data_IF_236447873884
#
_entry.id   IF_236447873884
#
_cell.length_a   1.000
_cell.length_b   1.000
_cell.length_c   1.000
_cell.angle_alpha   90.00
_cell.angle_beta   90.00
_cell.angle_gamma   90.00
#
_symmetry.space_group_name_H-M   'P 1'
#
loop_
_entity.id
_entity.type
_entity.pdbx_description
1 polymer ?
#
# COMPACT_ATOMS: atom_id res chain seq x y z
N UNK A 1 -15.60 -8.75 24.26
CA UNK A 1 -15.56 -7.45 23.44
C UNK A 1 -14.22 -6.57 23.45
N UNK A 2 -13.59 -6.20 22.29
CA UNK A 2 -12.13 -5.60 22.15
C UNK A 2 -12.87 -3.80 23.19
N UNK A 3 -12.09 -3.11 23.84
CA UNK A 3 -11.95 -1.96 24.29
C UNK A 3 -11.79 -1.15 22.96
N UNK A 4 -12.06 -0.04 22.51
CA UNK A 4 -11.57 0.90 22.07
C UNK A 4 -11.46 2.34 22.25
N UNK A 5 -10.33 3.02 21.66
CA UNK A 5 -10.50 4.33 21.90
C UNK A 5 -10.16 4.61 20.65
N UNK A 6 -10.70 5.93 20.61
CA UNK A 6 -10.27 6.83 19.58
C UNK A 6 -9.44 8.19 19.86
N UNK A 7 -8.28 8.61 19.48
CA UNK A 7 -7.10 9.71 20.34
C UNK A 7 -6.89 10.22 19.10
N UNK A 8 -7.17 11.60 19.44
CA UNK A 8 -7.10 12.72 18.67
C UNK A 8 -5.64 13.59 19.41
N UNK A 9 -4.82 13.96 18.60
CA UNK A 9 -3.02 14.99 18.29
C UNK A 9 -3.25 15.82 17.76
N UNK A 10 -2.30 16.76 17.77
CA UNK A 10 -2.48 17.76 17.06
C UNK A 10 -0.82 17.81 16.60
N UNK A 11 -0.29 17.64 15.17
CA UNK A 11 0.64 17.93 14.67
C UNK A 11 0.98 19.27 14.25
N UNK A 12 2.22 19.30 14.85
CA UNK A 12 3.08 21.16 14.44
C UNK A 12 3.81 20.96 13.09
N UNK A 13 4.05 19.84 12.73
CA UNK A 13 5.05 19.68 11.14
C UNK A 13 6.40 19.97 11.63
N UNK A 14 6.49 19.81 13.27
CA UNK A 14 8.02 19.49 13.86
C UNK A 14 8.61 18.31 14.10
N UNK A 15 7.97 17.24 13.65
CA UNK A 15 7.79 15.29 14.21
C UNK A 15 7.04 14.83 15.51
N UNK A 16 6.93 16.25 16.41
CA UNK A 16 5.78 16.26 17.32
C UNK A 16 4.42 15.95 17.38
N UNK A 17 3.91 15.30 17.94
CA UNK A 17 2.41 15.76 18.11
C UNK A 17 1.96 16.23 20.07
N UNK A 18 0.96 16.93 20.03
CA UNK A 18 0.14 16.55 21.26
C UNK A 18 -0.91 16.58 21.42
N UNK A 19 -1.31 15.40 22.46
CA UNK A 19 -2.59 14.92 22.57
C UNK A 19 -3.55 15.71 23.23
N UNK A 20 -4.93 15.58 22.19
CA UNK A 20 -5.57 16.54 22.74
C UNK A 20 -6.96 16.04 23.44
N UNK A 21 -7.62 14.75 23.27
CA UNK A 21 -8.25 14.11 23.67
C UNK A 21 -7.93 12.07 23.22
N UNK A 22 -8.04 11.74 23.99
CA UNK A 22 -7.90 10.44 24.71
C UNK A 22 -9.37 9.38 24.02
N UNK A 23 -10.30 9.59 24.16
CA UNK A 23 -11.59 9.48 23.96
C UNK A 23 -12.73 10.20 22.92
N UNK A 24 -12.35 10.16 21.88
CA UNK A 24 -13.32 10.82 21.29
C UNK A 24 -14.78 10.32 20.46
N UNK A 25 -15.91 10.22 20.43
CA UNK A 25 -17.24 9.76 20.70
C UNK A 25 -17.34 9.52 19.09
N UNK A 26 -16.45 8.86 18.81
CA UNK A 26 -16.49 8.16 16.99
C UNK A 26 -17.96 7.43 16.72
N UNK A 27 -18.93 7.60 15.85
CA UNK A 27 -19.62 7.21 15.32
C UNK A 27 -19.05 6.27 14.08
N UNK A 28 -19.40 4.94 13.96
CA UNK A 28 -19.54 4.34 12.30
C UNK A 28 -17.99 4.37 12.02
N UNK A 29 -17.01 4.60 13.09
CA UNK A 29 -15.65 4.19 12.28
C UNK A 29 -14.87 3.12 11.69
N UNK A 30 -14.24 3.02 10.90
CA UNK A 30 -13.75 2.37 10.04
C UNK A 30 -11.94 2.55 10.09
N UNK A 31 -11.43 1.78 10.32
CA UNK A 31 -9.51 1.69 10.29
C UNK A 31 -9.69 1.04 8.70
N UNK A 32 -8.69 1.88 7.94
CA UNK A 32 -8.23 1.15 6.72
C UNK A 32 -6.47 1.00 6.84
N UNK A 33 -6.23 -0.46 6.75
CA UNK A 33 -3.98 -0.28 6.26
C UNK A 33 -4.11 -1.08 5.39
N UNK A 34 -3.61 -0.59 4.40
CA UNK A 34 -2.89 -0.74 3.20
C UNK A 34 -1.59 -1.10 3.30
N UNK A 35 -1.28 -2.64 2.16
CA UNK A 35 0.22 -2.38 1.47
C UNK A 35 0.60 -1.45 0.47
N UNK A 36 1.20 -0.64 0.33
CA UNK A 36 1.75 0.20 -1.23
C UNK A 36 0.37 1.32 -1.09
N UNK A 37 0.30 1.68 -0.08
CA UNK A 37 -0.82 2.91 -0.17
C UNK A 37 -1.26 3.62 1.31
N UNK A 38 -2.40 4.31 1.10
CA UNK A 38 -2.15 5.82 2.28
C UNK A 38 -2.40 5.40 3.94
N UNK A 39 -3.50 3.99 3.40
CA UNK A 39 -4.52 3.47 4.59
C UNK A 39 -5.48 4.74 5.03
N UNK A 40 -5.98 4.55 6.47
CA UNK A 40 -6.58 5.98 7.36
C UNK A 40 -7.50 5.25 7.94
N UNK A 41 -8.54 6.49 8.17
CA UNK A 41 -9.62 6.07 9.25
C UNK A 41 -10.47 7.58 8.17
N UNK A 42 -11.58 6.39 8.45
CA UNK A 42 -13.03 7.31 8.65
C UNK A 42 -14.06 7.49 9.64
N UNK A 43 -15.06 8.17 10.09
CA UNK A 43 -15.30 8.37 10.75
C UNK A 43 -16.57 9.13 10.97
N UNK A 44 -17.53 9.25 11.59
CA UNK A 44 -18.54 10.54 11.92
C UNK A 44 -18.62 10.88 13.59
N UNK A 45 -19.06 12.00 13.75
CA UNK A 45 -19.39 12.63 14.94
C UNK A 45 -20.40 13.10 14.72
N UNK A 46 -21.36 12.80 16.23
CA UNK A 46 -22.65 14.21 15.95
C UNK A 46 -22.62 15.49 16.22
N UNK A 47 -22.98 16.18 15.58
CA UNK A 47 -22.84 17.77 15.76
C UNK A 47 -22.98 18.19 16.69
N UNK A 48 -23.25 18.02 17.96
CA UNK A 48 -23.35 18.41 19.34
C UNK A 48 -21.92 18.46 20.01
N UNK A 49 -20.79 17.56 18.99
CA UNK A 49 -19.27 17.37 19.43
C UNK A 49 -18.74 17.71 18.57
N UNK A 50 -19.48 18.38 17.15
CA UNK A 50 -18.40 18.78 16.03
C UNK A 50 -17.72 19.92 16.10
N UNK A 51 -18.07 20.66 17.35
CA UNK A 51 -17.24 22.32 17.90
C UNK A 51 -16.63 22.31 19.21
N UNK A 52 -15.84 20.56 19.39
CA UNK A 52 -15.40 20.36 20.38
C UNK A 52 -13.82 21.72 20.62
N UNK A 53 -13.62 21.79 21.68
CA UNK A 53 -12.66 22.11 22.00
C UNK A 53 -11.85 22.59 22.73
N UNK A 54 -10.54 22.14 23.26
CA UNK A 54 -9.76 21.73 24.43
C UNK A 54 -8.54 23.16 24.16
N UNK A 55 -8.26 23.71 25.51
CA UNK A 55 -7.39 24.91 25.46
C UNK A 55 -8.13 25.83 24.73
N UNK A 56 -9.24 26.53 24.24
CA UNK A 56 -9.54 27.16 23.47
C UNK A 56 -9.53 27.32 21.73
N UNK A 57 -8.95 26.40 21.81
CA UNK A 57 -8.63 25.71 19.71
C UNK A 57 -9.45 24.71 19.32
N UNK A 58 -10.20 24.69 18.42
CA UNK A 58 -10.37 23.45 17.64
C UNK A 58 -9.93 22.18 17.46
N UNK A 59 -10.56 21.03 17.53
CA UNK A 59 -10.43 20.02 17.89
C UNK A 59 -10.52 19.24 16.26
N UNK A 60 -11.24 19.93 15.34
CA UNK A 60 -10.97 19.08 14.16
C UNK A 60 -11.00 19.94 12.95
N UNK A 61 -9.06 20.47 12.93
CA UNK A 61 -8.73 21.00 12.32
C UNK A 61 -8.11 20.25 10.68
N UNK A 62 -8.30 20.51 9.67
CA UNK A 62 -7.29 19.75 8.46
C UNK A 62 -6.02 19.96 8.65
N UNK A 63 -5.34 18.99 8.15
CA UNK A 63 -4.02 18.70 7.84
C UNK A 63 -3.06 19.26 9.56
N UNK A 64 -3.76 19.36 10.71
CA UNK A 64 -3.44 19.64 11.92
C UNK A 64 -3.43 18.28 12.81
N UNK A 65 -5.02 18.03 12.46
CA UNK A 65 -5.06 16.69 13.56
C UNK A 65 -5.06 15.56 12.88
N UNK A 66 -4.58 14.36 13.85
CA UNK A 66 -4.31 13.36 13.49
C UNK A 66 -5.29 12.31 14.56
N UNK A 67 -6.31 11.56 13.88
CA UNK A 67 -6.90 10.32 14.63
C UNK A 67 -6.10 9.05 14.76
N UNK A 68 -5.89 8.60 15.91
CA UNK A 68 -5.92 7.07 15.84
C UNK A 68 -7.38 6.36 16.83
N UNK A 69 -6.59 5.02 15.99
CA UNK A 69 -7.67 3.86 16.34
C UNK A 69 -6.91 3.24 17.69
N UNK A 70 -7.08 3.06 18.62
CA UNK A 70 -6.81 2.17 19.51
C UNK A 70 -7.54 1.04 19.98
N UNK A 71 -6.83 -0.34 19.84
CA UNK A 71 -7.91 -1.49 20.55
C UNK A 71 -6.57 -2.28 21.78
N UNK A 72 -7.40 -2.15 22.98
CA UNK A 72 -6.78 -3.00 24.00
C UNK A 72 -5.40 -1.88 24.32
N UNK A 73 -5.13 -1.43 24.32
CA UNK A 73 -3.87 -0.16 23.99
C UNK A 73 -2.59 -0.68 23.27
N UNK A 74 -3.28 -0.99 21.90
CA UNK A 74 -2.47 -1.03 20.66
C UNK A 74 -3.16 -0.42 20.08
N UNK A 75 -2.28 0.72 19.01
CA UNK A 75 -2.71 1.26 18.07
C UNK A 75 -2.83 0.21 16.41
N UNK A 76 -4.05 0.80 16.04
CA UNK A 76 -4.90 -0.17 14.99
C UNK A 76 -4.27 0.48 13.35
N UNK A 77 -4.64 1.70 13.84
CA UNK A 77 -4.21 2.47 12.83
C UNK A 77 -4.74 4.32 13.08
N UNK A 78 -4.28 4.57 12.28
CA UNK A 78 -4.96 6.15 11.85
C UNK A 78 -4.83 7.35 10.95
N UNK A 79 -5.21 8.22 10.79
CA UNK A 79 -4.39 9.51 10.05
C UNK A 79 -4.68 10.68 10.10
N UNK A 80 -4.59 11.71 8.98
CA UNK A 80 -4.46 13.28 9.30
C UNK A 80 -6.01 13.28 8.78
N UNK A 81 -6.60 14.25 9.41
CA UNK A 81 -8.17 14.65 9.09
C UNK A 81 -7.67 15.98 7.76
N UNK A 82 -8.44 15.52 6.59
CA UNK A 82 -8.18 16.14 5.68
C UNK A 82 -9.68 17.09 5.07
N UNK A 83 -10.88 16.31 4.87
CA UNK A 83 -12.02 16.63 4.60
C UNK A 83 -13.09 16.80 5.51
N UNK A 84 -12.90 17.23 6.73
CA UNK A 84 -14.69 17.20 7.42
C UNK A 84 -15.31 18.10 6.74
N UNK A 85 -16.98 17.46 6.91
CA UNK A 85 -17.73 17.38 5.98
C UNK A 85 -18.93 17.43 7.06
N UNK A 86 -19.71 18.42 7.08
CA UNK A 86 -20.98 18.68 8.13
C UNK A 86 -21.89 18.24 7.49
N UNK A 87 -22.83 17.20 7.37
CA UNK A 87 -23.80 16.50 6.65
C UNK A 87 -25.16 16.45 7.64
N UNK A 88 -26.04 17.59 7.91
CA UNK A 88 -27.06 17.30 8.89
C UNK A 88 -26.76 17.16 10.18
N UNK A 89 -27.23 16.20 10.68
CA UNK A 89 -27.24 16.34 12.74
C UNK A 89 -25.52 15.73 12.32
N UNK A 90 -24.77 15.14 11.64
CA UNK A 90 -23.32 14.89 11.66
C UNK A 90 -22.37 15.52 11.24
N UNK A 91 -21.00 15.63 11.93
CA UNK A 91 -19.27 15.80 11.00
C UNK A 91 -19.07 14.92 10.25
N UNK A 92 -18.96 14.32 9.27
CA UNK A 92 -18.18 13.25 8.54
C UNK A 92 -16.94 13.38 8.75
N UNK A 93 -16.04 13.03 9.05
CA UNK A 93 -14.27 12.87 8.96
C UNK A 93 -13.46 11.86 8.00
N UNK A 94 -13.15 12.18 7.44
CA UNK A 94 -12.29 11.30 6.46
C UNK A 94 -10.57 12.09 6.76
N UNK A 95 -9.80 11.01 7.44
CA UNK A 95 -8.44 11.32 7.57
C UNK A 95 -7.67 9.90 6.63
N UNK A 96 -6.71 11.07 5.77
CA UNK A 96 -5.57 10.10 5.38
C UNK A 96 -4.79 9.59 6.21
N UNK A 97 -4.07 8.40 6.22
CA UNK A 97 -3.11 7.71 6.24
C UNK A 97 -1.73 8.68 6.15
N UNK A 98 -0.41 9.19 6.59
CA UNK A 98 0.92 9.36 6.57
C UNK A 98 1.29 9.17 5.36
N UNK A 99 1.36 7.93 4.79
CA UNK A 99 2.05 8.31 3.24
C UNK A 99 1.38 8.78 2.27
N UNK A 100 -0.26 8.62 2.46
CA UNK A 100 -1.12 10.26 1.66
C UNK A 100 -0.57 11.63 1.72
N UNK A 101 0.07 11.64 2.80
CA UNK A 101 0.45 13.46 3.22
C UNK A 101 1.24 13.93 1.91
N UNK A 102 2.40 12.95 1.03
CA UNK A 102 3.22 13.26 -0.01
C UNK A 102 2.86 13.82 -1.12
N UNK A 103 0.86 13.12 -1.40
CA UNK A 103 0.03 13.65 -2.47
C UNK A 103 -0.08 15.46 -2.57
N UNK A 104 0.07 15.97 -1.11
CA UNK A 104 -0.12 17.31 -1.02
C UNK A 104 1.58 18.52 -1.25
N UNK A 105 2.57 17.28 -1.30
CA UNK A 105 3.99 18.15 -1.68
C UNK A 105 4.76 17.71 -2.79
N UNK A 106 5.45 18.54 -3.18
CA UNK A 106 6.36 18.67 -4.15
C UNK A 106 7.66 18.92 -3.97
N UNK A 107 8.07 18.09 -4.89
CA UNK A 107 9.99 18.04 -4.63
C UNK A 107 10.40 19.87 -5.25
N UNK A 108 11.63 20.21 -3.79
CA UNK A 108 11.85 21.33 -3.85
C UNK A 108 13.53 21.50 -4.08
N UNK A 109 13.97 20.84 -4.52
CA UNK A 109 15.32 20.47 -4.70
C UNK A 109 15.89 20.70 -6.58
N UNK A 110 17.12 19.77 -6.73
CA UNK A 110 17.24 19.67 -7.57
C UNK A 110 18.26 18.43 -7.30
N UNK A 111 18.36 17.02 -8.16
CA UNK A 111 18.88 16.11 -8.15
C UNK A 111 18.66 15.18 -9.55
N UNK A 112 19.59 14.89 -9.83
CA UNK A 112 20.05 13.72 -10.89
C UNK A 112 20.66 12.53 -10.46
N UNK A 113 20.08 11.47 -10.94
CA UNK A 113 20.44 10.14 -10.88
C UNK A 113 20.43 9.35 -12.20
N UNK A 114 21.29 8.48 -12.35
CA UNK A 114 21.50 7.88 -13.49
C UNK A 114 21.40 6.63 -12.88
N UNK A 115 22.43 5.98 -12.12
CA UNK A 115 21.78 4.76 -11.13
C UNK A 115 21.30 5.02 -9.80
N UNK A 116 20.64 4.26 -9.24
CA UNK A 116 20.66 4.61 -7.78
C UNK A 116 19.57 2.88 -7.64
N UNK A 117 18.80 3.17 -6.36
CA UNK A 117 18.60 2.21 -5.52
C UNK A 117 17.18 2.72 -5.18
N UNK A 118 16.16 2.62 -6.31
CA UNK A 118 14.79 3.35 -5.69
C UNK A 118 13.90 3.23 -4.27
N UNK A 119 14.37 1.87 -3.75
CA UNK A 119 13.75 2.12 -1.83
C UNK A 119 14.72 3.30 -1.54
N UNK A 120 16.01 3.84 -1.93
CA UNK A 120 17.10 4.79 -0.95
C UNK A 120 15.87 5.58 -1.94
N UNK A 121 15.75 5.98 -3.02
CA UNK A 121 15.48 7.14 -3.22
C UNK A 121 13.91 7.78 -2.83
N UNK A 122 12.89 6.29 -2.54
CA UNK A 122 11.46 6.79 -1.55
C UNK A 122 11.91 7.20 -0.61
N UNK A 123 12.76 6.67 -0.16
CA UNK A 123 13.20 7.52 1.47
C UNK A 123 14.04 8.94 1.51
N UNK A 124 14.56 9.12 0.62
CA UNK A 124 15.19 10.46 0.25
C UNK A 124 13.72 11.32 0.11
N UNK A 125 12.66 11.03 -0.72
CA UNK A 125 11.25 11.89 -0.93
C UNK A 125 11.04 12.27 0.66
N UNK A 126 10.74 11.08 1.34
CA UNK A 126 10.26 11.43 2.88
C UNK A 126 11.31 12.53 3.53
N UNK A 127 12.75 12.30 3.45
CA UNK A 127 13.40 12.95 4.07
C UNK A 127 13.32 14.56 4.03
N UNK A 128 13.29 15.01 2.62
CA UNK A 128 13.03 15.67 1.68
C UNK A 128 12.05 16.09 2.28
N UNK A 129 11.11 15.95 2.52
CA UNK A 129 9.46 16.59 2.52
C UNK A 129 9.91 17.07 4.43
N UNK A 130 10.33 15.93 4.90
CA UNK A 130 10.64 15.91 6.81
C UNK A 130 11.54 17.14 6.76
N UNK A 131 12.07 17.77 6.17
CA UNK A 131 13.31 18.49 6.24
C UNK A 131 13.09 20.03 5.95
N UNK A 132 11.55 19.94 5.40
CA UNK A 132 11.56 21.26 5.22
C UNK A 132 10.32 22.00 6.86
N UNK A 133 10.54 22.80 6.71
CA UNK A 133 9.78 23.99 7.78
C UNK A 133 8.20 23.65 8.16
N UNK A 134 7.79 22.69 9.02
CA UNK A 134 6.18 22.43 9.01
C UNK A 134 5.53 21.55 8.43
N UNK A 135 6.84 20.42 8.22
CA UNK A 135 6.30 19.18 7.18
C UNK A 135 6.55 18.30 7.69
N UNK A 136 7.70 18.00 8.48
CA UNK A 136 7.69 17.14 9.35
C UNK A 136 6.34 16.36 10.05
N UNK A 137 6.67 15.00 10.16
CA UNK A 137 5.55 14.26 10.50
C UNK A 137 6.04 13.45 11.73
N UNK A 138 7.69 13.34 11.72
CA UNK A 138 8.39 12.49 12.65
C UNK A 138 7.99 11.05 12.21
N UNK A 139 7.76 10.93 10.86
CA UNK A 139 7.90 9.36 10.21
C UNK A 139 9.23 8.55 10.30
N UNK A 140 9.23 7.39 10.93
CA UNK A 140 10.87 7.04 10.95
C UNK A 140 10.68 5.37 10.00
N UNK A 141 11.89 5.05 9.35
CA UNK A 141 12.29 4.18 8.19
C UNK A 141 12.52 3.05 8.68
N UNK A 142 11.76 2.02 9.02
CA UNK A 142 12.34 0.37 9.65
C UNK A 142 12.04 -0.69 8.58
N UNK A 143 12.49 -1.64 8.29
CA UNK A 143 12.84 -2.76 7.37
C UNK A 143 14.03 -2.37 6.20
N UNK A 144 13.68 -3.31 5.52
CA UNK A 144 14.57 -2.92 3.98
C UNK A 144 14.70 -1.87 4.30
N UNK A 145 16.05 -1.61 3.63
CA UNK A 145 17.03 -0.87 3.63
C UNK A 145 17.38 -0.23 2.56
N UNK A 146 17.44 -0.77 1.36
CA UNK A 146 17.89 -1.05 0.17
C UNK A 146 16.96 -2.04 -0.57
N UNK A 147 16.86 -1.58 -2.38
CA UNK A 147 16.24 -2.45 -3.36
C UNK A 147 17.33 -3.06 -4.16
N UNK A 148 17.35 -3.72 -5.24
CA UNK A 148 18.72 -3.40 -6.03
C UNK A 148 18.84 -2.22 -6.87
N UNK A 149 20.07 -1.92 -6.94
CA UNK A 149 21.09 -1.00 -7.82
C UNK A 149 20.33 -1.00 -9.28
N UNK A 150 19.87 0.14 -9.55
CA UNK A 150 18.98 0.01 -11.48
C UNK A 150 19.65 1.32 -12.00
N UNK A 151 19.36 1.63 -13.61
CA UNK A 151 19.10 2.82 -14.07
C UNK A 151 17.77 3.14 -13.54
N UNK A 152 17.94 4.11 -13.13
CA UNK A 152 16.83 4.88 -12.91
C UNK A 152 16.86 6.25 -13.99
N UNK A 153 15.96 6.39 -14.93
CA UNK A 153 16.13 7.42 -15.69
C UNK A 153 14.31 7.64 -16.62
N UNK A 154 14.55 8.26 -17.73
CA UNK A 154 13.09 8.71 -18.73
C UNK A 154 13.54 7.57 -19.52
N UNK A 155 13.08 6.91 -20.39
CA UNK A 155 13.70 6.03 -21.64
C UNK A 155 13.33 6.51 -22.62
N UNK A 156 12.57 7.82 -23.26
CA UNK A 156 12.38 8.91 -24.10
C UNK A 156 13.43 8.24 -25.41
N UNK A 157 14.77 8.17 -24.86
CA UNK A 157 16.12 8.01 -26.16
C UNK A 157 16.10 6.82 -26.94
N UNK A 158 15.59 6.95 -28.13
CA UNK A 158 16.10 5.90 -29.05
C UNK A 158 17.10 5.48 -29.09
N UNK A 159 17.59 3.87 -28.99
CA UNK A 159 18.52 3.27 -29.35
C UNK A 159 19.62 3.27 -30.43
N UNK A 160 20.80 4.70 -30.08
CA UNK A 160 21.64 4.62 -31.34
C UNK A 160 22.58 3.66 -31.07
N UNK A 161 24.01 3.15 -32.17
CA UNK A 161 24.77 2.45 -32.02
C UNK A 161 25.74 2.63 -31.32
N UNK A 162 25.68 3.81 -30.44
CA UNK A 162 26.50 4.44 -29.29
C UNK A 162 25.78 3.83 -28.11
N UNK A 163 26.83 3.50 -27.50
CA UNK A 163 26.59 3.49 -25.75
C UNK A 163 25.59 4.57 -25.57
N UNK A 164 24.38 3.64 -24.75
CA UNK A 164 23.09 5.08 -24.84
C UNK A 164 23.55 5.76 -23.96
N UNK A 165 23.44 6.87 -23.83
CA UNK A 165 23.30 8.07 -22.45
C UNK A 165 21.66 7.59 -21.87
N UNK A 166 21.29 7.20 -21.08
CA UNK A 166 19.83 7.13 -20.70
C UNK A 166 19.89 8.54 -19.84
N UNK A 167 18.59 9.02 -19.88
CA UNK A 167 18.50 10.08 -19.44
C UNK A 167 18.19 10.23 -17.75
N UNK A 168 19.18 10.89 -17.30
CA UNK A 168 18.65 10.87 -15.57
C UNK A 168 17.61 10.55 -14.99
N UNK A 169 17.18 9.71 -14.06
CA UNK A 169 16.28 10.14 -13.22
C UNK A 169 16.67 11.28 -12.61
N UNK A 170 15.59 12.86 -13.08
CA UNK A 170 15.51 14.11 -12.33
C UNK A 170 14.02 14.46 -11.42
N UNK A 171 14.84 14.93 -10.36
CA UNK A 171 13.71 15.88 -9.34
C UNK A 171 14.19 16.82 -9.29
N UNK A 172 13.77 17.63 -9.58
CA UNK A 172 13.24 19.38 -10.19
C UNK A 172 12.69 19.87 -9.77
N UNK A 173 12.99 21.48 -9.24
CA UNK A 173 11.98 22.01 -8.39
C UNK A 173 10.98 22.77 -9.44
N UNK A 174 11.55 23.09 -10.67
CA UNK A 174 10.47 23.33 -12.02
C UNK A 174 9.71 22.72 -12.46
N UNK A 175 9.97 21.16 -12.42
CA UNK A 175 9.36 20.12 -13.10
C UNK A 175 7.84 19.72 -11.83
N UNK A 176 7.75 20.45 -10.84
CA UNK A 176 6.61 20.06 -9.82
C UNK A 176 6.46 18.92 -9.90
N UNK A 177 7.21 17.95 -9.41
CA UNK A 177 7.09 16.41 -9.26
C UNK A 177 6.34 16.12 -8.21
N UNK A 178 5.03 15.83 -8.29
CA UNK A 178 4.12 14.74 -7.33
C UNK A 178 4.84 13.86 -6.13
N UNK A 179 5.13 14.30 -4.89
CA UNK A 179 5.84 13.08 -4.57
C UNK A 179 5.47 11.70 -4.31
N UNK A 180 3.72 11.83 -4.16
CA UNK A 180 3.55 9.86 -4.03
C UNK A 180 3.31 9.46 -5.58
N UNK A 181 3.24 10.51 -6.33
CA UNK A 181 3.87 9.58 -7.73
C UNK A 181 4.95 9.13 -8.56
N UNK A 182 5.90 10.13 -7.69
CA UNK A 182 7.12 9.73 -7.82
C UNK A 182 7.10 8.37 -6.88
N UNK A 183 6.76 8.04 -5.64
CA UNK A 183 7.04 7.04 -5.10
C UNK A 183 5.84 5.79 -5.48
N UNK A 184 5.11 5.83 -6.24
CA UNK A 184 4.48 5.15 -6.78
C UNK A 184 5.49 4.16 -7.48
N UNK A 185 6.12 5.16 -8.84
CA UNK A 185 7.12 5.32 -9.82
C UNK A 185 8.04 4.51 -9.45
N UNK A 186 8.89 4.58 -8.30
CA UNK A 186 9.63 3.89 -7.57
C UNK A 186 9.38 2.56 -7.37
N UNK A 187 8.29 2.38 -6.75
CA UNK A 187 7.71 0.88 -6.39
C UNK A 187 7.91 0.42 -7.23
N UNK A 188 7.30 0.87 -8.58
CA UNK A 188 6.86 -0.41 -10.06
C UNK A 188 8.35 -0.51 -10.22
N UNK A 189 9.44 0.69 -10.28
CA UNK A 189 10.80 -0.21 -10.95
C UNK A 189 11.74 -0.85 -10.23
N UNK A 190 11.47 -0.84 -8.83
CA UNK A 190 11.86 -2.31 -7.73
C UNK A 190 10.90 -2.46 -6.61
N UNK A 191 10.16 -3.98 -7.45
CA UNK A 191 9.36 -3.97 -6.62
C UNK A 191 9.04 -4.04 -4.86
N UNK A 192 9.48 -2.82 -4.22
CA UNK A 192 9.37 -3.00 -2.96
C UNK A 192 7.62 -2.65 -2.01
N UNK A 193 7.65 -3.49 -0.71
CA UNK A 193 6.30 -2.98 -0.51
C UNK A 193 6.85 -1.99 0.61
N UNK A 194 5.49 -1.43 1.28
CA UNK A 194 5.40 -0.98 2.33
C UNK A 194 4.03 -0.67 3.27
N UNK A 195 4.34 -0.11 4.56
CA UNK A 195 2.88 -0.22 5.56
C UNK A 195 3.65 0.83 6.69
N UNK A 196 2.22 1.61 6.60
CA UNK A 196 2.55 2.36 7.70
C UNK A 196 2.01 1.54 9.33
N UNK A 197 2.97 1.82 10.45
CA UNK A 197 3.09 1.71 11.34
C UNK A 197 2.54 2.83 12.56
N UNK A 198 1.92 2.93 13.56
CA UNK A 198 1.85 3.27 14.35
C UNK A 198 1.67 2.75 15.83
N UNK A 199 2.66 3.07 16.68
CA UNK A 199 2.68 2.52 18.02
C UNK A 199 3.18 3.04 19.35
N UNK A 200 2.55 3.28 20.60
CA UNK A 200 3.14 3.69 21.82
C UNK A 200 4.58 3.12 21.93
N UNK A 201 5.14 4.18 21.92
CA UNK A 201 6.39 4.51 22.82
C UNK A 201 6.41 5.40 23.88
N UNK A 202 6.43 4.77 25.38
CA UNK A 202 6.09 5.33 26.33
C UNK A 202 4.65 6.05 26.58
N UNK A 203 4.97 7.58 26.33
CA UNK A 203 3.85 8.78 26.72
C UNK A 203 3.96 8.83 25.05
N UNK A 204 4.64 8.51 24.01
CA UNK A 204 3.48 8.84 22.45
C UNK A 204 3.42 7.72 21.62
N UNK A 205 3.37 8.66 20.50
CA UNK A 205 3.05 7.32 19.16
C UNK A 205 4.05 7.67 18.32
N UNK A 206 4.86 6.31 17.90
CA UNK A 206 5.72 6.33 16.65
C UNK A 206 4.92 5.85 15.48
N UNK A 207 5.47 6.44 14.20
CA UNK A 207 5.10 6.80 13.19
C UNK A 207 6.14 5.77 12.36
N UNK A 208 5.97 4.65 11.59
CA UNK A 208 6.99 3.72 11.01
C UNK A 208 6.38 3.52 9.84
N UNK A 209 7.17 3.84 8.44
CA UNK A 209 7.05 3.23 7.32
C UNK A 209 8.32 2.21 7.44
N UNK A 210 7.62 1.24 7.46
CA UNK A 210 7.99 0.15 6.76
C UNK A 210 8.30 -0.82 5.91
N UNK A 211 9.18 -0.96 5.18
CA UNK A 211 9.74 -1.16 3.69
C UNK A 211 10.66 -3.14 4.03
N UNK A 212 9.59 -3.78 3.20
CA UNK A 212 9.82 -4.67 2.49
C UNK A 212 10.78 -5.14 1.24
N UNK A 213 11.87 -5.90 0.95
CA UNK A 213 11.91 -6.15 -0.39
C UNK A 213 12.85 -7.83 -0.77
N UNK A 214 12.20 -8.17 -1.88
CA UNK A 214 10.79 -7.70 -2.30
C UNK A 214 10.01 -7.45 -2.33
N UNK A 215 9.68 -8.20 -1.10
CA UNK A 215 8.33 -8.38 -0.57
C UNK A 215 7.94 -7.83 1.07
N UNK A 216 6.97 -7.67 1.13
CA UNK A 216 7.10 -7.41 3.37
C UNK A 216 5.68 -8.16 3.62
N UNK A 217 6.03 -8.90 4.94
CA UNK A 217 5.46 -9.95 5.38
C UNK A 217 5.84 -11.24 5.40
N UNK A 218 5.22 -11.76 5.77
CA UNK A 218 5.58 -13.42 5.61
C UNK A 218 4.41 -13.92 5.43
N UNK A 219 4.81 -15.46 5.50
CA UNK A 219 3.76 -16.65 5.20
C UNK A 219 3.93 -17.40 6.58
N UNK A 220 2.26 -17.07 6.31
CA UNK A 220 1.91 -17.49 8.28
C UNK A 220 1.27 -18.85 8.40
N UNK A 221 2.08 -20.09 8.26
CA UNK A 221 1.76 -21.36 8.74
C UNK A 221 0.92 -21.91 10.14
N UNK A 222 1.11 -20.56 10.71
CA UNK A 222 0.81 -20.20 12.36
C UNK A 222 -0.96 -19.83 12.36
N UNK A 223 -1.49 -19.52 11.35
CA UNK A 223 -2.90 -19.21 10.93
C UNK A 223 -3.42 -19.63 10.38
N UNK A 224 -4.89 -20.14 10.39
CA UNK A 224 -6.09 -20.66 9.50
C UNK A 224 -6.89 -20.15 9.60
N UNK A 225 -7.76 -19.83 7.85
CA UNK A 225 -8.67 -18.95 7.97
C UNK A 225 -9.36 -19.96 6.87
N UNK A 226 -10.56 -20.66 7.42
CA UNK A 226 -11.38 -21.33 7.19
C UNK A 226 -12.98 -20.88 6.79
N UNK A 227 -13.48 -21.28 5.72
CA UNK A 227 -14.56 -20.78 5.36
C UNK A 227 -15.82 -21.77 6.33
N UNK A 228 -17.16 -21.32 6.84
CA UNK A 228 -17.76 -21.46 7.99
C UNK A 228 -17.26 -21.66 9.26
N UNK A 229 -15.81 -21.24 9.98
CA UNK A 229 -14.95 -20.98 11.19
C UNK A 229 -15.05 -19.93 11.48
N UNK A 230 -13.76 -19.19 10.83
CA UNK A 230 -13.61 -18.16 11.00
C UNK A 230 -13.69 -16.86 9.57
N UNK A 231 -13.91 -17.65 8.61
CA UNK A 231 -14.42 -16.56 7.55
C UNK A 231 -15.95 -16.73 7.34
N UNK A 232 -16.77 -15.99 7.01
CA UNK A 232 -18.32 -15.76 7.23
C UNK A 232 -18.62 -16.40 6.16
N UNK A 233 -18.37 -15.54 4.81
CA UNK A 233 -18.81 -16.13 3.96
C UNK A 233 -17.99 -17.31 2.78
N UNK A 234 -18.63 -17.96 2.01
CA UNK A 234 -17.61 -18.29 0.76
C UNK A 234 -16.72 -16.97 -0.02
N UNK A 235 -15.61 -16.93 -0.26
CA UNK A 235 -15.08 -15.37 -0.80
C UNK A 235 -15.53 -15.87 -1.91
N UNK A 236 -15.59 -14.80 -2.40
CA UNK A 236 -15.98 -14.32 -4.29
C UNK A 236 -14.52 -14.53 -4.84
N UNK A 237 -14.81 -15.31 -6.19
CA UNK A 237 -13.95 -16.09 -6.43
C UNK A 237 -13.73 -15.61 -8.13
N UNK A 238 -13.22 -15.03 -8.93
CA UNK A 238 -13.06 -14.08 -10.00
C UNK A 238 -12.56 -15.10 -10.76
N UNK A 239 -13.01 -15.25 -12.00
CA UNK A 239 -12.14 -15.78 -13.10
C UNK A 239 -11.66 -14.51 -14.25
N UNK A 240 -11.02 -13.64 -14.21
CA UNK A 240 -10.48 -12.50 -14.68
C UNK A 240 -10.20 -12.77 -16.34
N UNK A 241 -11.64 -12.93 -17.10
CA UNK A 241 -11.56 -13.19 -18.47
C UNK A 241 -10.18 -12.36 -19.26
N UNK A 242 -10.30 -10.87 -18.79
CA UNK A 242 -9.86 -9.72 -19.30
C UNK A 242 -8.94 -9.78 -19.33
N UNK A 243 -7.70 -9.84 -17.88
CA UNK A 243 -6.64 -10.25 -17.88
C UNK A 243 -5.89 -11.34 -18.37
N UNK A 244 -6.72 -12.81 -18.80
CA UNK A 244 -6.14 -13.98 -19.36
C UNK A 244 -5.51 -13.32 -20.75
N UNK A 245 -4.36 -13.98 -20.48
CA UNK A 245 -3.30 -14.16 -21.94
C UNK A 245 -2.54 -15.78 -21.74
N UNK A 246 -2.52 -16.04 -22.80
CA UNK A 246 -1.48 -17.36 -22.96
C UNK A 246 -0.37 -17.09 -23.90
N UNK A 247 -0.29 -15.77 -24.03
CA UNK A 247 0.93 -15.56 -25.04
C UNK A 247 1.36 -14.17 -24.37
N UNK A 248 2.48 -13.94 -24.10
CA UNK A 248 2.86 -12.43 -23.54
C UNK A 248 3.67 -12.16 -24.48
N UNK A 249 3.91 -11.05 -24.61
CA UNK A 249 4.96 -10.62 -25.41
C UNK A 249 5.44 -9.11 -24.43
N UNK A 250 6.88 -9.45 -24.51
CA UNK A 250 7.54 -8.71 -23.78
C UNK A 250 8.41 -7.49 -25.00
N UNK A 251 8.41 -6.12 -24.43
CA UNK A 251 9.56 -5.53 -25.33
C UNK A 251 9.99 -3.92 -24.34
N UNK A 252 11.38 -4.53 -24.60
CA UNK A 252 12.31 -3.62 -23.62
C UNK A 252 12.62 -2.54 -24.40
N UNK A 253 14.21 -1.89 -23.71
CA UNK A 253 14.80 -0.72 -24.54
C UNK A 253 14.66 -1.09 -25.80
N UNK A 254 14.95 0.29 -26.64
CA UNK A 254 14.92 -0.04 -27.67
C UNK A 254 13.73 0.29 -28.93
N UNK A 255 14.08 0.62 -30.00
CA UNK A 255 13.41 1.31 -31.08
C UNK A 255 13.23 0.25 -32.26
N UNK A 256 12.00 -0.25 -32.28
CA UNK A 256 11.91 -0.79 -34.35
C UNK A 256 12.11 -2.15 -34.27
N UNK A 257 12.92 -2.60 -34.54
CA UNK A 257 13.79 -4.13 -34.75
C UNK A 257 15.04 -4.18 -33.95
N UNK A 258 15.58 -3.44 -32.72
CA UNK A 258 16.74 -3.42 -31.83
C UNK A 258 15.93 -3.14 -30.65
N UNK A 259 14.79 -3.21 -30.71
CA UNK A 259 13.60 -3.42 -29.05
C UNK A 259 14.60 -5.05 -28.53
N UNK A 260 14.76 -4.76 -27.25
CA UNK A 260 14.72 -5.81 -26.39
C UNK A 260 13.72 -6.66 -26.53
N UNK A 261 13.33 -7.92 -26.80
CA UNK A 261 12.19 -8.79 -26.89
C UNK A 261 12.51 -9.93 -26.30
N UNK A 262 11.32 -10.67 -25.59
CA UNK A 262 10.98 -12.05 -25.49
C UNK A 262 9.26 -12.37 -25.27
N UNK A 263 9.62 -13.69 -25.81
CA UNK A 263 8.07 -13.91 -26.17
C UNK A 263 7.62 -15.62 -25.12
N UNK A 264 6.70 -15.61 -24.30
CA UNK A 264 6.54 -16.82 -23.47
C UNK A 264 4.92 -17.38 -24.16
N UNK A 265 4.73 -18.07 -24.09
CA UNK A 265 3.62 -19.05 -24.23
C UNK A 265 3.48 -20.48 -23.74
N UNK A 266 1.89 -20.60 -23.05
CA UNK A 266 1.30 -21.51 -22.48
C UNK A 266 0.21 -22.28 -23.53
N UNK A 267 0.05 -23.48 -23.79
CA UNK A 267 -1.30 -23.95 -23.78
C UNK A 267 -1.91 -24.46 -22.69
N UNK A 268 -3.27 -23.82 -22.50
CA UNK A 268 -4.13 -23.85 -21.40
C UNK A 268 -5.44 -24.17 -21.72
N UNK A 269 -5.35 -24.98 -23.03
CA UNK A 269 -7.14 -25.88 -23.14
C UNK A 269 -8.32 -24.72 -23.69
N UNK A 270 -7.79 -23.17 -23.38
CA UNK A 270 -8.47 -22.09 -24.03
C UNK A 270 -7.87 -21.16 -25.15
N UNK A 271 -9.03 -20.54 -25.79
CA UNK A 271 -8.44 -19.77 -27.26
C UNK A 271 -7.67 -19.40 -26.04
N UNK A 272 -6.37 -19.05 -27.42
CA UNK A 272 -4.71 -17.68 -27.58
C UNK A 272 -5.46 -16.41 -27.47
N UNK A 273 -5.01 -15.78 -26.23
CA UNK A 273 -4.99 -14.14 -26.48
C UNK A 273 -3.51 -13.93 -25.59
N UNK A 274 -3.45 -12.78 -26.48
CA UNK A 274 -1.91 -12.12 -26.22
C UNK A 274 -1.77 -11.00 -25.48
N UNK A 275 -0.86 -10.52 -24.78
CA UNK A 275 -0.95 -9.46 -24.40
C UNK A 275 0.76 -8.94 -24.66
N UNK A 276 1.03 -7.85 -24.52
CA UNK A 276 2.12 -6.80 -24.89
C UNK A 276 2.08 -6.29 -23.66
N UNK A 277 3.72 -6.20 -23.28
CA UNK A 277 4.24 -5.44 -21.97
C UNK A 277 4.85 -4.94 -21.95
N UNK A 278 5.21 -3.46 -22.36
CA UNK A 278 5.95 -2.77 -22.88
C UNK A 278 7.18 -1.80 -21.62
N UNK A 279 8.01 -2.44 -21.33
CA UNK A 279 9.04 -2.03 -20.10
C UNK A 279 10.30 -1.40 -20.46
N UNK A 280 10.58 -0.42 -20.96
CA UNK A 280 11.60 0.35 -21.64
C UNK A 280 13.01 -0.05 -20.48
N UNK A 281 12.90 -0.53 -19.40
CA UNK A 281 14.05 -0.39 -18.13
C UNK A 281 14.10 -2.17 -18.14
N UNK A 282 13.44 -2.71 -19.32
CA UNK A 282 14.66 -3.87 -19.65
C UNK A 282 15.29 -3.74 -20.69
N UNK A 283 16.91 -4.01 -20.19
CA UNK A 283 17.91 -3.53 -21.05
C UNK A 283 18.36 -4.98 -21.94
N UNK A 284 17.95 -6.02 -21.03
CA UNK A 284 18.97 -7.60 -21.72
C UNK A 284 17.78 -8.64 -22.04
N UNK A 285 17.78 -9.42 -23.20
CA UNK A 285 17.23 -10.47 -23.22
C UNK A 285 16.84 -11.61 -21.99
N UNK A 286 18.13 -11.85 -21.29
CA UNK A 286 17.39 -11.80 -19.86
C UNK A 286 16.51 -11.74 -18.81
N UNK A 287 16.27 -10.09 -18.92
CA UNK A 287 15.28 -9.54 -18.09
C UNK A 287 14.16 -9.57 -18.72
N UNK A 288 14.18 -9.21 -19.93
CA UNK A 288 12.48 -9.60 -21.10
C UNK A 288 12.12 -10.99 -20.66
N UNK A 289 12.62 -11.86 -20.70
CA UNK A 289 12.54 -13.07 -20.71
C UNK A 289 12.11 -13.56 -19.47
N UNK A 290 12.48 -13.31 -18.35
CA UNK A 290 12.20 -13.40 -16.83
C UNK A 290 10.77 -12.64 -16.63
N UNK A 291 10.64 -11.08 -17.09
CA UNK A 291 9.55 -10.73 -17.23
C UNK A 291 8.16 -11.48 -17.77
N UNK A 292 8.46 -11.72 -19.56
CA UNK A 292 7.64 -12.72 -19.90
C UNK A 292 6.67 -14.03 -19.06
N UNK A 293 7.82 -14.78 -18.07
CA UNK A 293 7.56 -15.71 -17.94
C UNK A 293 6.52 -15.34 -16.30
N UNK A 294 7.25 -13.90 -15.82
CA UNK A 294 6.32 -13.82 -14.47
C UNK A 294 4.61 -13.10 -14.82
N UNK A 295 4.60 -12.36 -16.10
CA UNK A 295 3.34 -12.32 -16.47
C UNK A 295 2.64 -13.50 -17.07
N UNK A 296 2.78 -14.32 -17.75
CA UNK A 296 2.57 -15.55 -18.81
C UNK A 296 2.04 -16.11 -17.25
N UNK A 297 2.87 -16.51 -16.04
CA UNK A 297 2.08 -16.89 -14.68
C UNK A 297 1.44 -16.30 -14.28
N UNK A 298 1.32 -14.93 -13.78
CA UNK A 298 0.12 -14.07 -13.83
C UNK A 298 -0.90 -14.04 -14.63
N UNK A 299 -0.56 -14.25 -15.46
CA UNK A 299 -2.28 -14.14 -16.88
C UNK A 299 -3.10 -15.85 -16.51
N UNK A 300 -2.53 -16.67 -16.51
CA UNK A 300 -3.12 -17.80 -17.01
C UNK A 300 -4.03 -18.27 -16.73
N UNK A 301 -4.97 -17.67 -15.70
CA UNK A 301 -6.10 -17.71 -15.30
C UNK A 301 -6.66 -18.73 -14.17
N UNK A 302 -5.88 -18.49 -13.23
CA UNK A 302 -5.51 -18.72 -12.01
C UNK A 302 -6.96 -18.20 -11.20
N UNK A 303 -8.01 -18.70 -10.92
CA UNK A 303 -8.93 -17.85 -10.21
C UNK A 303 -8.65 -17.06 -9.30
N UNK A 304 -8.53 -15.46 -8.85
CA UNK A 304 -8.43 -14.45 -7.94
C UNK A 304 -9.72 -14.78 -6.63
N UNK A 305 -9.32 -14.72 -5.65
CA UNK A 305 -9.72 -14.08 -4.67
C UNK A 305 -9.59 -12.81 -4.08
N UNK A 306 -10.93 -11.91 -4.23
CA UNK A 306 -10.75 -10.30 -3.68
C UNK A 306 -10.57 -9.61 -2.25
N UNK A 307 -11.77 -10.64 -1.86
CA UNK A 307 -12.51 -9.94 -0.53
C UNK A 307 -12.70 -11.09 0.54
N UNK A 308 -12.33 -11.31 1.99
CA UNK A 308 -12.40 -11.98 2.98
C UNK A 308 -13.16 -11.32 4.11
N UNK A 309 -14.31 -11.59 4.71
CA UNK A 309 -14.83 -11.54 5.85
C UNK A 309 -14.11 -11.94 6.89
N UNK A 310 -13.74 -12.09 7.70
CA UNK A 310 -13.22 -12.95 9.21
C UNK A 310 -13.82 -12.39 10.37
N UNK A 311 -13.79 -12.98 11.28
CA UNK A 311 -14.43 -13.06 12.29
C UNK A 311 -12.90 -13.28 13.64
N UNK A 312 -13.08 -12.51 14.94
CA UNK A 312 -12.15 -12.77 16.03
C UNK A 312 -12.34 -14.63 16.03
N UNK A 313 -11.12 -15.28 16.20
CA UNK A 313 -10.91 -16.36 15.90
C UNK A 313 -10.12 -16.75 17.01
N UNK A 314 -9.37 -17.36 18.08
CA UNK A 314 -8.24 -17.98 18.60
C UNK A 314 -6.99 -18.07 17.46
N UNK A 315 -7.55 -19.25 16.01
CA UNK A 315 -6.44 -19.04 15.31
C UNK A 315 -6.20 -18.36 14.29
N UNK A 316 -6.75 -16.69 14.39
CA UNK A 316 -7.10 -15.56 13.79
C UNK A 316 -7.38 -14.76 14.61
N UNK A 317 -6.30 -13.97 15.43
CA UNK A 317 -6.89 -12.95 16.22
C UNK A 317 -6.63 -11.62 15.56
N UNK A 318 -7.00 -10.70 16.00
CA UNK A 318 -6.86 -9.13 15.35
C UNK A 318 -5.47 -8.74 16.00
N UNK A 319 -4.72 -8.47 14.50
CA UNK A 319 -3.12 -8.08 15.00
C UNK A 319 -1.87 -9.32 14.77
N UNK A 320 -2.85 -10.59 15.05
CA UNK A 320 -1.96 -11.62 14.83
C UNK A 320 -1.31 -11.78 13.26
N UNK A 321 -2.04 -11.37 12.49
CA UNK A 321 -2.01 -10.97 11.14
C UNK A 321 -1.91 -9.55 10.84
N UNK A 322 -1.40 -9.34 9.50
CA UNK A 322 -0.95 -8.15 9.15
C UNK A 322 -0.73 -7.86 7.62
N UNK A 323 -0.89 -6.64 6.47
CA UNK A 323 -1.06 -5.90 5.72
C UNK A 323 0.25 -6.49 5.18
N UNK A 324 0.77 -7.32 3.98
CA UNK A 324 1.76 -8.01 3.32
C UNK A 324 2.11 -9.65 3.91
N UNK A 325 1.12 -9.99 4.68
CA UNK A 325 1.20 -11.39 4.80
C UNK A 325 0.63 -12.37 3.80
N UNK A 326 1.41 -13.46 4.10
CA UNK A 326 0.14 -14.44 3.33
C UNK A 326 0.03 -15.27 3.95
N UNK A 327 -1.26 -15.85 3.99
CA UNK A 327 -2.48 -16.76 4.94
C UNK A 327 -2.98 -17.86 3.77
N UNK A 328 -3.27 -19.24 4.61
CA UNK A 328 -3.91 -20.28 4.21
C UNK A 328 -5.25 -20.06 4.01
N UNK A 329 -6.07 -20.15 2.75
CA UNK A 329 -7.69 -19.79 3.16
C UNK A 329 -7.81 -21.52 2.17
N UNK A 330 -8.78 -21.79 3.76
CA UNK A 330 -9.89 -22.93 3.34
C UNK A 330 -10.68 -22.91 2.73
N UNK A 331 -11.12 -23.42 1.63
CA UNK A 331 -12.25 -23.51 0.72
C UNK A 331 -12.83 -24.93 0.98
N UNK A 332 -14.74 -24.63 1.20
CA UNK A 332 -15.18 -25.85 0.99
C UNK A 332 -16.08 -25.71 -0.35
N UNK A 333 -15.79 -26.44 -1.35
CA UNK A 333 -16.74 -26.72 -2.24
C UNK A 333 -16.73 -25.14 -3.85
N UNK A 334 -17.06 -24.83 -4.34
CA UNK A 334 -17.05 -24.39 -5.16
C UNK A 334 -16.70 -24.47 -6.85
N UNK A 335 -16.35 -23.67 -7.66
CA UNK A 335 -15.54 -23.83 -9.00
C UNK A 335 -14.05 -24.19 -9.16
N UNK A 336 -13.74 -24.34 -8.29
CA UNK A 336 -12.31 -24.92 -8.26
C UNK A 336 -12.15 -26.19 -6.99
N UNK A 337 -11.63 -27.49 -7.56
CA UNK A 337 -11.36 -28.54 -6.64
C UNK A 337 -10.39 -27.78 -5.35
N UNK A 338 -9.74 -26.81 -5.78
CA UNK A 338 -8.80 -26.00 -4.86
C UNK A 338 -8.95 -26.05 -3.50
N UNK A 339 -9.06 -26.84 -2.12
CA UNK A 339 -9.43 -26.59 -0.70
C UNK A 339 -8.13 -25.52 -0.23
N UNK A 340 -7.16 -25.11 -0.27
CA UNK A 340 -6.15 -24.70 0.08
C UNK A 340 -5.38 -24.00 -1.01
N UNK A 341 -6.03 -22.88 -0.72
CA UNK A 341 -5.15 -21.56 -1.43
C UNK A 341 -4.39 -20.81 -0.31
N UNK A 342 -3.28 -19.81 -0.97
CA UNK A 342 -1.81 -19.08 -0.22
C UNK A 342 -2.42 -17.70 -1.10
N UNK A 343 -2.94 -16.47 -0.12
CA UNK A 343 -3.38 -15.26 -0.48
C UNK A 343 -2.51 -14.33 0.66
N UNK A 344 -2.45 -13.39 -0.19
CA UNK A 344 -1.40 -12.33 0.14
C UNK A 344 -2.34 -11.09 0.66
N UNK A 345 -2.17 -10.56 1.63
CA UNK A 345 -3.17 -9.43 2.84
C UNK A 345 -2.73 -8.64 1.81
N UNK A 346 -3.76 -7.39 1.49
CA UNK A 346 -3.17 -6.38 0.38
C UNK A 346 -4.06 -4.97 1.67
N UNK A 347 -4.89 -4.92 2.17
CA UNK A 347 -5.62 -4.60 2.84
C UNK A 347 -6.31 -5.22 3.94
N UNK A 348 -6.39 -3.84 4.84
CA UNK A 348 -7.47 -4.41 5.86
C UNK A 348 -8.40 -3.30 6.40
N UNK A 349 -10.02 -4.21 6.20
CA UNK A 349 -9.97 -2.84 7.10
C UNK A 349 -10.71 -3.29 8.26
N UNK A 350 -11.00 -2.45 9.30
CA UNK A 350 -11.63 -2.76 10.69
C UNK A 350 -12.48 -2.22 11.20
N UNK A 351 -13.68 -2.52 11.35
CA UNK A 351 -14.79 -2.02 11.57
C UNK A 351 -15.21 -1.77 13.57
N UNK A 352 -14.73 -0.80 14.43
CA UNK A 352 -13.80 -1.09 15.70
C UNK A 352 -15.57 -1.50 16.18
N UNK A 353 -15.67 -2.15 17.65
CA UNK A 353 -16.72 -2.34 17.74
C UNK A 353 -17.76 -3.64 17.23
N UNK A 354 -17.51 -4.20 16.05
CA UNK A 354 -17.72 -5.45 15.47
C UNK A 354 -16.19 -6.65 15.60
N UNK A 355 -17.01 -7.88 15.48
CA UNK A 355 -16.14 -8.76 15.79
C UNK A 355 -15.68 -9.07 14.21
N UNK A 356 -16.19 -8.36 13.17
CA UNK A 356 -15.85 -8.83 11.78
C UNK A 356 -14.23 -7.57 11.36
N UNK A 357 -13.87 -8.58 10.27
CA UNK A 357 -12.71 -7.74 9.46
C UNK A 357 -12.42 -7.90 8.42
N UNK A 358 -12.71 -7.09 7.20
CA UNK A 358 -12.61 -7.51 5.88
C UNK A 358 -11.05 -7.61 5.23
N UNK A 359 -10.52 -8.27 4.98
CA UNK A 359 -9.14 -8.19 4.51
C UNK A 359 -9.56 -8.40 2.77
N UNK A 360 -8.96 -7.50 1.96
CA UNK A 360 -8.47 -7.33 0.79
C UNK A 360 -7.43 -7.92 0.09
N UNK A 361 -7.71 -8.86 -0.67
CA UNK A 361 -6.81 -10.15 -0.87
C UNK A 361 -6.22 -10.53 -2.06
N UNK A 362 -4.91 -10.95 -2.39
CA UNK A 362 -5.05 -11.70 -3.74
C UNK A 362 -4.10 -12.95 -3.43
N UNK A 363 -4.63 -13.65 -4.57
CA UNK A 363 -3.61 -15.08 -4.79
C UNK A 363 -1.97 -14.43 -4.74
N UNK A 364 -1.30 -15.53 -3.58
CA UNK A 364 -0.22 -14.92 -3.23
C UNK A 364 0.66 -15.28 -4.39
N UNK A 365 0.48 -16.04 -5.47
CA UNK A 365 1.05 -16.88 -6.81
C UNK A 365 1.07 -15.39 -7.49
N UNK A 366 0.22 -14.49 -8.06
CA UNK A 366 -0.13 -12.83 -8.83
C UNK A 366 0.52 -11.79 -8.18
N UNK A 367 1.37 -11.79 -6.92
CA UNK A 367 1.67 -10.97 -6.52
C UNK A 367 3.08 -10.62 -6.75
N UNK A 368 3.93 -11.36 -7.11
CA UNK A 368 5.49 -11.79 -7.40
C UNK A 368 5.32 -11.76 -8.34
#
# INVERSE_FOLDING_TARGET
MTEWRFIASRLDGTGGEDFIDFDLPLDEPEVHQVLNGPGGLTASIPHEHAHLRVDGAPVFVPWSTAIYAEASGVIRGGGILTDPVEEGPKLSLDCVGFPGYLGGTRYTGIRSIERGDPLKVSRHLWEHTQARKSFDLGVEFVGASSSREMFIGDDDVPPSATPQKVDPYELNYWSTHDLAKEFDHLAELAPFEYRMEHAWDGDRIRHRLRYGYPTLGARRTDLRFVVGENVLEIPKIEMPGEEYASHVIVLGAGEGRSMTRDEQSVTTGRLGRDVVVSDKTITTPAQAKARAQAELKARTGTPDVTDLQVIQHPNAVLGSYQVGDEIALTTAGGWTDERDLWVKILGIQITPGTDVTTLQVRRAEKVN
#
